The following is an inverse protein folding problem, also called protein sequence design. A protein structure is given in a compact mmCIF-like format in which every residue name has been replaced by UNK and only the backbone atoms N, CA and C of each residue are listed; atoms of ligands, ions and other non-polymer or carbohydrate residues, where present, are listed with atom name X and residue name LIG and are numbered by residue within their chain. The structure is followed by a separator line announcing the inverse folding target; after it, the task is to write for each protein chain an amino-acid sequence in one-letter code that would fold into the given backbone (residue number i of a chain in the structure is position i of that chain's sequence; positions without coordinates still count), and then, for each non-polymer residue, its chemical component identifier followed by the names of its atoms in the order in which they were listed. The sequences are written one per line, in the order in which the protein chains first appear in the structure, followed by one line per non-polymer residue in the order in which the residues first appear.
data_IF_134998303068
#
_entry.id   IF_134998303068
#
_cell.length_a   1.000
_cell.length_b   1.000
_cell.length_c   1.000
_cell.angle_alpha   90.00
_cell.angle_beta   90.00
_cell.angle_gamma   90.00
#
_symmetry.space_group_name_H-M   'P 1'
#
loop_
_entity.id
_entity.type
_entity.pdbx_description
1 polymer ?
#
# COMPACT_ATOMS: atom_id res chain seq x y z
N UNK A 1 17.06 -67.79 -11.48
CA UNK A 1 16.63 -66.03 -11.97
C UNK A 1 15.91 -65.72 -10.60
N UNK A 2 16.57 -64.83 -9.52
CA UNK A 2 15.64 -64.55 -7.85
C UNK A 2 15.56 -62.82 -8.34
N UNK A 3 14.08 -63.07 -8.61
CA UNK A 3 13.83 -61.77 -8.40
C UNK A 3 13.43 -61.39 -7.18
N UNK A 4 14.25 -60.74 -6.19
CA UNK A 4 13.59 -59.86 -4.72
C UNK A 4 12.72 -58.55 -4.85
N UNK A 5 11.45 -58.37 -4.05
CA UNK A 5 10.66 -57.72 -3.92
C UNK A 5 10.84 -57.00 -2.54
N UNK A 6 11.89 -55.83 -2.34
CA UNK A 6 11.84 -55.41 -0.97
C UNK A 6 10.22 -54.61 -0.74
N UNK A 7 9.36 -55.03 0.13
CA UNK A 7 8.64 -53.88 0.28
C UNK A 7 9.04 -52.74 1.62
N UNK A 8 9.26 -51.56 0.89
CA UNK A 8 9.40 -50.35 1.62
C UNK A 8 8.07 -50.08 2.53
N UNK A 9 7.79 -50.20 3.57
CA UNK A 9 6.81 -50.11 4.28
C UNK A 9 7.56 -48.41 4.94
N UNK A 10 7.08 -47.08 4.58
CA UNK A 10 6.95 -45.92 4.87
C UNK A 10 6.07 -45.60 5.93
N UNK A 11 5.96 -45.87 6.86
CA UNK A 11 5.40 -45.28 8.47
C UNK A 11 5.44 -43.74 8.32
N UNK A 12 4.21 -42.89 7.55
CA UNK A 12 4.49 -41.75 7.69
C UNK A 12 3.49 -41.07 8.66
N UNK A 13 3.82 -41.09 9.73
CA UNK A 13 3.32 -40.37 11.20
C UNK A 13 2.58 -39.19 11.00
N UNK A 14 1.78 -39.29 10.95
CA UNK A 14 0.45 -38.31 10.70
C UNK A 14 0.53 -37.78 12.21
N UNK A 15 0.86 -36.61 12.74
CA UNK A 15 0.54 -35.36 13.95
C UNK A 15 -1.09 -35.71 13.54
N UNK A 16 -1.35 -35.83 15.34
CA UNK A 16 -2.50 -36.10 15.80
C UNK A 16 -3.31 -34.91 14.94
N UNK A 17 -4.32 -35.18 14.42
CA UNK A 17 -5.81 -34.30 14.37
C UNK A 17 -6.68 -34.10 15.35
N UNK A 18 -7.15 -32.82 15.52
CA UNK A 18 -8.42 -32.54 15.79
C UNK A 18 -9.10 -32.11 14.87
N UNK A 19 -9.77 -33.42 13.81
CA UNK A 19 -10.81 -32.81 12.84
C UNK A 19 -11.75 -31.53 13.38
N UNK A 20 -11.39 -30.60 12.98
CA UNK A 20 -12.64 -29.47 12.80
C UNK A 20 -12.85 -29.34 11.66
N UNK A 21 -14.18 -30.37 11.31
CA UNK A 21 -14.75 -30.93 10.62
C UNK A 21 -15.36 -29.21 9.80
N UNK A 22 -14.75 -28.39 9.42
CA UNK A 22 -14.91 -27.31 8.40
C UNK A 22 -15.43 -27.31 7.66
N UNK A 23 -17.00 -27.33 7.42
CA UNK A 23 -17.79 -27.20 6.02
C UNK A 23 -17.09 -25.61 5.32
N UNK A 24 -16.65 -26.48 4.62
CA UNK A 24 -15.98 -25.56 3.49
C UNK A 24 -17.07 -25.40 2.10
N UNK A 25 -18.53 -25.70 1.96
CA UNK A 25 -19.24 -25.84 1.20
C UNK A 25 -20.08 -24.59 1.06
N UNK A 26 -19.94 -24.13 -0.23
CA UNK A 26 -20.56 -23.07 -0.29
C UNK A 26 -21.98 -22.96 0.33
N UNK A 27 -22.46 -21.57 0.87
CA UNK A 27 -23.57 -21.55 1.44
C UNK A 27 -24.81 -21.23 0.99
N UNK A 28 -24.40 -20.88 -0.58
CA UNK A 28 -25.63 -20.75 -1.40
C UNK A 28 -25.88 -21.86 -2.39
N UNK A 29 -24.91 -22.55 -3.14
CA UNK A 29 -24.58 -23.92 -4.14
C UNK A 29 -24.28 -24.99 -3.48
N UNK A 30 -23.91 -24.95 -2.40
CA UNK A 30 -23.75 -26.61 -1.51
C UNK A 30 -22.67 -27.14 -1.63
N UNK A 31 -21.67 -26.94 -2.76
CA UNK A 31 -20.56 -27.53 -3.67
C UNK A 31 -19.36 -27.07 -2.83
N UNK A 32 -18.34 -27.66 -3.31
CA UNK A 32 -16.73 -27.63 -2.50
C UNK A 32 -16.17 -27.53 -3.73
N UNK A 33 -16.44 -27.82 -4.95
CA UNK A 33 -15.14 -28.28 -6.22
C UNK A 33 -14.71 -27.31 -6.51
N UNK A 34 -15.59 -25.60 -6.63
CA UNK A 34 -15.18 -24.50 -6.74
C UNK A 34 -15.09 -23.24 -5.79
N UNK A 35 -14.90 -24.31 -4.94
CA UNK A 35 -14.12 -23.45 -3.86
C UNK A 35 -12.45 -22.89 -3.38
N UNK A 36 -12.12 -21.87 -3.49
CA UNK A 36 -10.46 -21.59 -3.35
C UNK A 36 -10.47 -20.48 -2.03
N UNK A 37 -9.65 -20.39 -1.32
CA UNK A 37 -9.07 -20.06 -0.52
C UNK A 37 -8.67 -18.33 -0.94
N UNK A 38 -9.19 -17.15 -0.25
CA UNK A 38 -9.05 -16.13 -0.62
C UNK A 38 -7.58 -15.50 -1.29
N UNK A 39 -6.68 -15.71 -0.46
CA UNK A 39 -5.45 -15.58 -0.64
C UNK A 39 -5.24 -16.21 -1.98
N UNK A 40 -5.42 -17.70 -2.28
CA UNK A 40 -5.04 -18.42 -3.73
C UNK A 40 -5.65 -17.47 -4.72
N UNK A 41 -7.17 -17.08 -4.85
CA UNK A 41 -7.10 -16.17 -6.07
C UNK A 41 -7.00 -15.15 -6.01
N UNK A 42 -6.58 -14.05 -5.02
CA UNK A 42 -5.83 -13.34 -4.83
C UNK A 42 -4.73 -13.19 -5.47
N UNK A 43 -3.74 -14.50 -4.88
CA UNK A 43 -2.42 -14.48 -5.81
C UNK A 43 -2.24 -14.92 -7.49
N UNK A 44 -3.43 -15.57 -8.02
CA UNK A 44 -3.45 -15.92 -9.33
C UNK A 44 -3.86 -14.81 -9.81
N UNK A 45 -4.29 -13.76 -9.26
CA UNK A 45 -4.86 -12.42 -9.65
C UNK A 45 -3.83 -11.35 -10.06
N UNK A 46 -2.63 -11.41 -9.49
CA UNK A 46 -1.78 -10.35 -9.34
C UNK A 46 -0.04 -10.76 -9.96
N UNK A 47 0.06 -10.37 -11.17
CA UNK A 47 1.03 -10.75 -12.11
C UNK A 47 1.91 -9.81 -11.99
N UNK A 48 3.38 -10.01 -11.80
CA UNK A 48 4.26 -9.00 -12.00
C UNK A 48 4.89 -9.00 -13.32
N UNK A 49 5.59 -8.29 -14.41
CA UNK A 49 6.04 -8.52 -15.74
C UNK A 49 7.13 -7.22 -15.36
N UNK A 50 8.62 -8.15 -15.30
CA UNK A 50 9.94 -7.11 -15.62
C UNK A 50 10.08 -6.98 -16.81
N UNK A 51 10.25 -5.81 -17.95
CA UNK A 51 10.85 -5.61 -19.10
C UNK A 51 12.06 -4.59 -19.56
N UNK A 52 12.92 -5.28 -19.66
CA UNK A 52 14.53 -3.79 -19.99
C UNK A 52 13.98 -3.01 -21.87
N UNK A 53 13.80 -1.75 -21.39
CA UNK A 53 13.94 -0.43 -22.29
C UNK A 53 14.87 -0.44 -22.65
N UNK A 54 15.80 -0.36 -23.82
CA UNK A 54 17.01 0.76 -24.48
C UNK A 54 16.33 2.17 -24.30
N UNK A 55 16.58 3.10 -24.12
CA UNK A 55 16.45 4.67 -24.85
C UNK A 55 17.49 5.44 -24.94
N UNK A 56 16.99 5.89 -25.82
CA UNK A 56 18.37 7.09 -26.13
C UNK A 56 18.39 8.58 -25.73
N UNK A 57 18.86 9.16 -25.26
CA UNK A 57 18.80 10.46 -24.84
C UNK A 57 20.33 11.58 -25.73
N UNK A 58 19.93 12.83 -24.78
CA UNK A 58 20.70 14.34 -25.13
C UNK A 58 21.26 14.48 -23.84
N UNK A 59 22.54 14.17 -23.39
CA UNK A 59 22.80 14.71 -22.23
C UNK A 59 23.82 16.51 -22.42
N UNK A 60 23.66 16.78 -21.50
CA UNK A 60 24.67 18.20 -21.67
C UNK A 60 25.61 18.28 -20.61
N UNK A 61 27.21 18.64 -21.59
CA UNK A 61 27.67 18.53 -20.70
C UNK A 61 29.00 20.07 -20.70
N UNK A 62 29.93 20.38 -20.75
CA UNK A 62 30.70 21.25 -20.26
C UNK A 62 31.02 21.95 -21.82
N UNK A 63 31.51 20.20 -22.47
CA UNK A 63 31.74 20.06 -24.20
C UNK A 63 30.82 20.10 -25.35
N UNK A 64 30.07 20.23 -24.19
CA UNK A 64 28.49 20.35 -25.43
C UNK A 64 27.49 19.22 -25.23
N UNK A 65 26.97 18.92 -26.31
CA UNK A 65 25.67 17.59 -25.99
C UNK A 65 26.46 16.80 -26.60
N UNK A 66 26.10 15.57 -25.59
CA UNK A 66 26.80 14.54 -25.93
C UNK A 66 25.32 12.97 -25.64
N UNK A 67 25.51 12.35 -26.74
CA UNK A 67 24.55 11.19 -26.82
C UNK A 67 24.82 10.74 -25.22
N UNK A 68 23.29 9.54 -25.65
CA UNK A 68 23.32 8.91 -23.95
C UNK A 68 22.31 7.94 -24.65
N UNK A 69 22.89 6.44 -24.02
CA UNK A 69 22.20 5.19 -24.48
C UNK A 69 21.84 4.78 -23.63
N UNK A 70 21.46 4.83 -23.00
CA UNK A 70 20.94 4.02 -21.82
C UNK A 70 20.13 2.49 -21.59
N UNK A 71 19.82 1.42 -20.55
CA UNK A 71 18.58 0.43 -20.72
C UNK A 71 17.78 1.52 -19.23
N UNK A 72 16.57 1.29 -19.45
CA UNK A 72 15.47 1.65 -18.04
C UNK A 72 15.09 0.00 -17.95
N UNK A 73 14.61 -0.56 -16.89
CA UNK A 73 13.75 -1.58 -16.17
C UNK A 73 12.53 -0.79 -16.31
N UNK A 74 11.32 -1.74 -16.90
CA UNK A 74 10.01 -1.07 -16.38
C UNK A 74 9.56 -2.79 -15.84
N UNK A 75 9.21 -2.42 -15.08
CA UNK A 75 8.11 -3.12 -13.95
C UNK A 75 6.76 -2.75 -13.72
N UNK A 76 6.16 -3.77 -14.32
CA UNK A 76 4.83 -3.90 -14.28
C UNK A 76 4.04 -4.99 -13.19
N UNK A 77 2.94 -4.32 -12.63
CA UNK A 77 1.83 -5.22 -11.60
C UNK A 77 0.58 -5.31 -12.63
N UNK A 78 0.02 -6.33 -12.71
CA UNK A 78 -1.41 -6.33 -13.40
C UNK A 78 -2.12 -7.06 -12.30
N UNK A 79 -3.51 -6.61 -12.30
CA UNK A 79 -4.10 -6.95 -10.98
C UNK A 79 -5.53 -7.04 -11.95
N UNK A 80 -6.31 -8.10 -11.61
CA UNK A 80 -7.21 -8.46 -12.04
C UNK A 80 -8.36 -7.99 -11.62
N UNK A 81 -9.85 -7.20 -11.67
CA UNK A 81 -10.50 -6.95 -11.49
C UNK A 81 -11.05 -7.96 -9.84
N UNK A 82 -11.16 -8.68 -9.95
CA UNK A 82 -11.42 -9.54 -8.69
C UNK A 82 -10.11 -10.21 -7.30
N UNK A 83 -8.74 -9.57 -8.22
CA UNK A 83 -7.82 -9.50 -7.24
C UNK A 83 -8.16 -8.16 -6.29
N UNK A 84 -8.11 -7.16 -7.21
CA UNK A 84 -8.93 -6.01 -6.86
C UNK A 84 -10.06 -5.76 -5.43
N UNK A 85 -10.93 -5.78 -5.99
CA UNK A 85 -11.84 -6.39 -5.24
C UNK A 85 -11.52 -7.27 -3.82
N UNK A 86 -11.03 -7.93 -3.96
CA UNK A 86 -10.44 -9.19 -2.25
C UNK A 86 -9.23 -8.30 -1.81
N UNK A 87 -8.54 -7.24 -2.10
CA UNK A 87 -7.03 -6.37 -1.66
C UNK A 87 -7.71 -6.58 -0.17
N UNK A 88 -6.29 -6.92 0.13
CA UNK A 88 -6.45 -7.07 1.46
C UNK A 88 -5.81 -5.84 2.95
N UNK A 89 -5.47 -5.14 1.85
CA UNK A 89 -5.17 -3.63 2.41
C UNK A 89 -5.61 -2.41 1.45
N UNK A 90 -5.72 -1.38 1.44
CA UNK A 90 -6.01 -0.35 0.55
C UNK A 90 -4.45 -0.06 0.13
N UNK A 91 -4.40 0.70 -0.96
CA UNK A 91 -3.33 1.52 -1.48
C UNK A 91 -2.22 2.55 -0.75
N UNK A 92 -1.61 1.92 -0.59
CA UNK A 92 -0.49 3.26 0.25
C UNK A 92 0.44 4.21 -1.11
N UNK A 93 -0.52 5.83 -0.31
CA UNK A 93 -0.24 6.56 -0.91
C UNK A 93 1.22 6.80 -0.89
N UNK A 94 2.05 7.01 -1.82
CA UNK A 94 3.53 7.57 -1.70
C UNK A 94 3.76 9.04 -0.99
N UNK A 95 3.89 9.12 0.81
CA UNK A 95 4.18 10.66 0.64
C UNK A 95 5.52 11.14 0.20
N UNK A 96 6.68 10.15 -0.09
CA UNK A 96 8.84 10.43 0.32
C UNK A 96 8.41 11.55 -1.26
N UNK A 97 7.98 11.41 -2.40
CA UNK A 97 7.99 12.05 -3.38
C UNK A 97 6.89 13.72 -3.12
N UNK A 98 5.93 13.88 -2.31
CA UNK A 98 5.77 15.11 -2.05
C UNK A 98 6.24 15.67 -0.88
N UNK A 99 7.13 14.54 0.04
CA UNK A 99 7.68 15.45 0.83
C UNK A 99 9.20 16.35 0.22
N UNK A 100 9.82 15.35 -0.55
CA UNK A 100 10.67 15.92 -1.45
C UNK A 100 10.23 17.13 -2.19
N UNK A 101 8.99 17.39 -2.80
CA UNK A 101 8.78 18.37 -3.37
C UNK A 101 8.35 19.59 -2.29
N UNK A 102 7.91 19.36 -1.75
CA UNK A 102 7.55 20.45 -0.36
C UNK A 102 8.96 20.80 0.41
N UNK A 103 10.06 19.96 0.56
CA UNK A 103 10.64 20.75 1.28
C UNK A 103 11.65 21.36 -0.03
N UNK A 104 11.45 20.95 -1.09
CA UNK A 104 12.14 21.87 -2.34
C UNK A 104 11.83 23.36 -2.31
N UNK A 105 10.14 23.49 -1.95
CA UNK A 105 9.54 24.50 -2.05
C UNK A 105 9.67 25.56 -1.11
N UNK A 106 10.17 25.25 0.08
CA UNK A 106 10.66 25.96 1.10
C UNK A 106 11.92 25.91 0.99
N UNK A 107 12.86 26.16 -0.09
CA UNK A 107 14.09 26.35 -0.06
C UNK A 107 14.28 27.60 -0.51
N UNK A 108 13.61 28.54 -1.07
CA UNK A 108 13.46 30.03 -1.19
C UNK A 108 12.70 30.84 -0.65
N UNK A 109 11.62 30.38 0.72
CA UNK A 109 11.47 30.91 1.40
C UNK A 109 12.23 31.04 2.96
N UNK A 110 12.91 30.16 3.12
CA UNK A 110 14.48 29.84 3.82
C UNK A 110 15.10 30.85 3.40
N UNK A 111 15.62 31.10 2.04
CA UNK A 111 16.71 31.81 1.75
C UNK A 111 16.43 33.53 1.66
N UNK A 112 15.35 33.51 1.81
CA UNK A 112 14.75 35.16 1.93
C UNK A 112 14.65 35.54 3.13
N UNK A 113 14.11 34.52 4.60
CA UNK A 113 14.01 34.51 5.72
C UNK A 113 15.43 34.66 6.63
N UNK A 114 16.23 34.16 5.75
CA UNK A 114 17.14 33.96 6.51
C UNK A 114 18.43 35.23 6.74
N UNK A 115 18.52 35.95 5.36
CA UNK A 115 19.09 37.84 5.39
C UNK A 115 18.70 38.70 6.54
N UNK A 116 17.01 38.48 6.31
CA UNK A 116 15.93 39.19 6.65
C UNK A 116 16.22 38.89 8.38
N UNK A 117 16.32 37.87 8.52
CA UNK A 117 16.74 37.65 10.46
C UNK A 117 18.08 38.07 10.75
N UNK A 118 19.47 37.98 9.81
CA UNK A 118 20.45 37.97 10.31
C UNK A 118 20.35 39.78 10.32
N UNK A 119 20.06 40.57 9.11
CA UNK A 119 19.40 42.12 9.31
C UNK A 119 19.14 42.54 11.11
N UNK A 120 18.09 41.98 11.40
CA UNK A 120 17.35 41.93 12.46
C UNK A 120 18.29 42.04 14.07
N UNK A 121 19.06 40.71 13.73
CA UNK A 121 19.43 40.20 14.82
C UNK A 121 20.93 41.48 14.71
N UNK A 122 21.39 41.64 13.56
CA UNK A 122 22.49 43.01 13.81
C UNK A 122 22.47 44.43 14.38
N UNK A 123 21.16 44.29 14.81
CA UNK A 123 20.44 45.53 15.62
C UNK A 123 20.27 46.70 15.02
N UNK A 124 19.73 46.81 13.29
CA UNK A 124 19.58 47.83 12.87
C UNK A 124 18.37 48.50 13.14
N UNK A 125 18.22 49.94 14.02
CA UNK A 125 17.52 50.27 14.75
C UNK A 125 15.93 50.82 13.13
N UNK A 126 16.45 50.85 12.06
CA UNK A 126 15.47 51.05 10.84
C UNK A 126 14.31 49.85 10.60
N UNK A 127 14.16 48.55 11.65
CA UNK A 127 13.51 47.84 11.19
C UNK A 127 12.15 47.85 11.79
N UNK A 128 11.46 48.77 11.44
CA UNK A 128 10.11 48.78 12.31
C UNK A 128 9.18 47.60 12.38
N UNK A 129 8.71 47.23 13.50
CA UNK A 129 7.73 45.78 13.20
C UNK A 129 6.68 45.61 11.87
N UNK A 130 6.47 46.82 11.75
CA UNK A 130 5.53 47.05 10.28
C UNK A 130 6.50 46.75 9.20
N UNK A 131 8.07 46.77 8.97
CA UNK A 131 8.68 46.19 7.95
C UNK A 131 8.61 44.64 8.04
N UNK A 132 8.59 43.79 9.47
CA UNK A 132 8.35 42.57 9.07
C UNK A 132 7.21 41.86 8.98
N UNK A 133 6.29 42.76 9.27
CA UNK A 133 4.38 42.05 9.27
C UNK A 133 4.61 42.32 7.67
N UNK A 134 4.82 43.48 6.52
CA UNK A 134 4.84 43.56 5.29
C UNK A 134 6.25 42.01 4.85
N UNK A 135 7.16 42.04 5.32
CA UNK A 135 7.82 41.29 4.74
C UNK A 135 7.66 39.62 4.82
N UNK A 136 7.29 39.03 5.94
CA UNK A 136 6.35 37.91 6.05
C UNK A 136 5.15 38.04 5.29
N UNK A 137 4.33 38.74 5.17
CA UNK A 137 2.96 38.82 4.59
C UNK A 137 2.83 38.88 2.97
N UNK A 138 4.02 39.67 2.29
CA UNK A 138 4.20 39.78 0.82
C UNK A 138 4.74 38.66 0.36
N UNK A 139 6.11 38.35 0.77
CA UNK A 139 7.37 37.54 0.39
C UNK A 139 7.48 36.35 1.03
N UNK A 140 7.54 36.33 1.93
CA UNK A 140 7.91 34.87 2.57
C UNK A 140 6.74 33.73 2.93
N UNK A 141 5.11 34.33 3.14
CA UNK A 141 4.47 33.80 3.20
C UNK A 141 4.09 33.30 2.26
N UNK A 142 3.65 33.93 0.94
CA UNK A 142 3.74 33.89 -0.32
C UNK A 142 4.68 32.42 -0.79
N UNK A 143 5.60 32.72 -0.40
CA UNK A 143 6.95 31.73 -1.31
C UNK A 143 7.01 30.41 -0.34
N UNK A 144 6.24 30.54 0.75
CA UNK A 144 6.10 29.21 2.16
C UNK A 144 4.88 28.19 1.63
N UNK A 145 3.82 29.06 1.70
CA UNK A 145 2.80 28.49 1.12
C UNK A 145 2.73 27.55 0.84
N UNK A 146 2.90 27.12 -0.85
CA UNK A 146 3.05 26.02 -1.27
C UNK A 146 3.81 24.64 -0.91
N UNK A 147 4.91 24.96 -0.05
CA UNK A 147 5.73 24.01 0.66
C UNK A 147 5.26 23.14 2.08
N UNK A 148 4.47 24.36 2.84
CA UNK A 148 3.50 24.17 4.00
C UNK A 148 2.19 23.10 3.53
N UNK A 149 1.78 23.59 2.53
CA UNK A 149 0.44 22.71 2.03
C UNK A 149 0.81 21.67 1.72
N UNK A 150 1.83 21.70 0.93
CA UNK A 150 2.68 20.04 0.21
C UNK A 150 2.87 19.19 1.71
N UNK A 151 3.33 19.57 2.57
CA UNK A 151 3.99 18.80 3.83
C UNK A 151 2.64 18.79 4.38
N UNK A 152 2.20 19.72 4.91
CA UNK A 152 0.49 19.20 5.17
C UNK A 152 0.39 17.73 5.07
N UNK A 153 -0.22 17.49 3.87
CA UNK A 153 -0.79 16.73 2.49
C UNK A 153 -0.22 15.57 2.94
N UNK A 154 1.33 15.72 3.03
CA UNK A 154 2.11 14.93 3.03
C UNK A 154 2.25 14.01 4.11
N UNK A 155 2.10 14.78 5.24
CA UNK A 155 2.26 14.24 6.77
C UNK A 155 0.65 13.57 7.24
N UNK A 156 -0.62 13.95 6.48
CA UNK A 156 -1.47 13.38 6.51
C UNK A 156 -1.48 11.81 6.05
N UNK A 157 -0.92 11.85 4.71
CA UNK A 157 -0.95 10.77 4.02
C UNK A 157 0.02 9.71 4.93
N UNK A 158 1.29 10.35 5.68
CA UNK A 158 1.83 9.63 6.38
C UNK A 158 1.48 9.16 7.44
N UNK A 159 0.04 9.77 8.21
CA UNK A 159 -0.10 9.24 9.29
C UNK A 159 -1.45 8.08 8.90
N UNK A 160 -1.76 8.53 8.05
CA UNK A 160 -3.00 7.50 7.22
C UNK A 160 -1.88 5.92 6.65
N UNK A 161 -0.61 6.27 6.19
CA UNK A 161 0.01 5.20 6.48
C UNK A 161 0.50 4.01 6.96
N UNK A 162 1.05 5.29 8.19
CA UNK A 162 1.13 4.69 9.46
C UNK A 162 -0.26 3.06 10.13
N UNK A 163 -1.55 4.21 9.97
CA UNK A 163 -2.63 3.40 10.29
C UNK A 163 -2.92 2.20 10.00
N UNK A 164 -2.87 2.49 8.66
CA UNK A 164 -2.82 0.90 7.26
C UNK A 164 -1.96 0.00 7.97
N UNK A 165 -0.39 0.60 8.46
CA UNK A 165 0.42 -0.68 8.93
C UNK A 165 0.03 -0.95 10.17
N UNK A 166 -0.45 -0.33 11.07
CA UNK A 166 -0.47 -0.89 12.59
C UNK A 166 -1.28 -1.97 12.65
N UNK A 167 -2.60 -1.85 11.18
CA UNK A 167 -3.80 -2.72 11.34
C UNK A 167 -3.10 -3.91 10.61
N UNK A 168 -2.47 -3.77 10.11
CA UNK A 168 -1.94 -4.60 8.80
C UNK A 168 -2.29 -6.32 9.05
N UNK A 169 -1.95 -6.65 10.20
CA UNK A 169 -1.94 -7.92 11.02
C UNK A 169 -3.19 -8.53 11.28
N UNK A 170 -3.64 -7.40 11.40
CA UNK A 170 -5.52 -8.09 12.15
C UNK A 170 -6.39 -8.26 11.03
N UNK A 171 -6.11 -7.22 10.29
CA UNK A 171 -6.88 -7.36 8.62
C UNK A 171 -6.66 -9.00 7.97
N UNK A 172 -4.65 -9.00 8.07
CA UNK A 172 -4.72 -10.60 7.17
C UNK A 172 -5.18 -11.47 7.79
N UNK A 173 -5.00 -11.53 9.13
CA UNK A 173 -5.79 -13.03 10.03
C UNK A 173 -6.93 -13.29 9.45
N UNK A 174 -7.88 -11.83 9.41
CA UNK A 174 -9.56 -12.04 8.83
C UNK A 174 -9.55 -12.21 7.30
N UNK A 175 -8.33 -11.72 6.61
CA UNK A 175 -8.73 -12.09 5.11
C UNK A 175 -7.95 -13.24 4.77
N UNK A 176 -7.46 -14.13 5.75
CA UNK A 176 -7.02 -15.49 5.30
C UNK A 176 -7.82 -16.54 5.29
N UNK A 177 -8.47 -16.04 6.38
CA UNK A 177 -9.69 -16.90 6.64
C UNK A 177 -10.94 -17.07 5.82
N UNK A 178 -10.75 -16.46 5.01
CA UNK A 178 -11.58 -16.00 3.75
C UNK A 178 -11.70 -16.91 2.74
N UNK A 179 -12.86 -17.52 2.07
CA UNK A 179 -13.06 -18.40 1.13
C UNK A 179 -14.14 -18.39 -0.10
N UNK A 180 -13.06 -18.29 -1.13
CA UNK A 180 -14.67 -17.59 -2.57
C UNK A 180 -14.76 -18.79 -3.29
N UNK A 181 -16.43 -18.56 -3.67
CA UNK A 181 -16.70 -19.70 -4.80
C UNK A 181 -16.79 -19.36 -6.21
N UNK A 182 -16.11 -19.73 -7.02
CA UNK A 182 -15.93 -19.31 -8.45
C UNK A 182 -17.28 -19.62 -9.14
N UNK A 183 -17.81 -20.79 -8.61
CA UNK A 183 -19.42 -20.60 -9.19
C UNK A 183 -20.83 -19.52 -8.94
N UNK A 184 -20.31 -19.38 -7.88
CA UNK A 184 -21.72 -17.83 -7.27
C UNK A 184 -20.61 -16.34 -7.16
N UNK A 185 -19.73 -16.68 -7.48
CA UNK A 185 -18.91 -15.38 -7.47
C UNK A 185 -18.97 -14.38 -5.68
N UNK A 186 -19.36 -15.15 -4.61
CA UNK A 186 -19.48 -14.92 -3.36
C UNK A 186 -17.79 -15.18 -2.52
N UNK A 187 -17.70 -14.30 -1.59
CA UNK A 187 -17.08 -14.76 -0.43
C UNK A 187 -17.42 -14.79 0.65
N UNK A 188 -16.97 -16.17 1.64
CA UNK A 188 -17.46 -16.29 2.95
C UNK A 188 -16.28 -16.52 4.04
N UNK A 189 -16.78 -16.93 5.52
CA UNK A 189 -15.86 -17.45 6.49
C UNK A 189 -16.36 -18.37 6.77
N UNK A 190 -15.85 -19.44 6.37
CA UNK A 190 -15.92 -21.07 7.51
C UNK A 190 -16.16 -21.14 8.74
N UNK A 191 -15.15 -20.33 9.10
CA UNK A 191 -15.54 -20.13 10.76
C UNK A 191 -15.14 -18.82 11.26
N UNK A 192 -15.64 -18.17 12.02
CA UNK A 192 -15.58 -16.78 12.21
C UNK A 192 -14.27 -16.52 12.92
N UNK A 193 -13.63 -15.75 12.14
CA UNK A 193 -12.65 -15.20 12.59
C UNK A 193 -12.30 -14.21 13.73
N UNK A 194 -13.48 -13.47 13.54
CA UNK A 194 -13.48 -12.15 15.01
C UNK A 194 -14.67 -12.31 15.11
N UNK A 195 -15.40 -11.73 16.20
CA UNK A 195 -16.62 -11.97 16.76
C UNK A 195 -17.37 -11.09 16.14
N UNK A 196 -16.77 -10.64 15.77
CA UNK A 196 -18.41 -9.22 14.74
C UNK A 196 -18.72 -10.08 13.63
N UNK A 197 -17.78 -10.87 12.78
CA UNK A 197 -18.12 -11.99 11.57
C UNK A 197 -18.98 -12.62 11.71
N UNK A 198 -20.09 -12.68 11.07
CA UNK A 198 -20.82 -14.26 11.10
C UNK A 198 -20.23 -15.66 10.38
N UNK A 199 -20.37 -16.75 11.00
CA UNK A 199 -19.52 -17.63 10.18
C UNK A 199 -20.72 -18.07 8.98
N UNK A 200 -20.34 -18.72 7.67
CA UNK A 200 -20.86 -19.16 6.68
C UNK A 200 -21.88 -18.21 5.89
N UNK A 201 -21.75 -16.74 6.56
CA UNK A 201 -22.95 -15.70 5.57
C UNK A 201 -21.78 -15.56 4.51
N UNK A 202 -23.34 -15.45 3.10
CA UNK A 202 -22.14 -14.96 1.76
C UNK A 202 -22.23 -13.48 2.02
N UNK A 203 -21.12 -13.35 1.32
CA UNK A 203 -20.81 -11.77 1.20
C UNK A 203 -20.14 -11.54 -0.17
N UNK A 204 -20.66 -10.53 -0.72
CA UNK A 204 -20.20 -9.85 -1.86
C UNK A 204 -18.55 -9.82 -1.88
N UNK A 205 -17.82 -9.28 -2.68
CA UNK A 205 -15.93 -9.15 -2.77
C UNK A 205 -15.79 -7.71 -2.15
N UNK A 206 -16.57 -7.21 -2.81
CA UNK A 206 -16.73 -5.40 -2.17
C UNK A 206 -16.71 -5.35 -0.53
N UNK A 207 -18.14 -6.27 0.19
CA UNK A 207 -18.65 -6.31 1.42
C UNK A 207 -17.22 -6.87 2.62
N UNK A 208 -17.14 -8.17 1.36
CA UNK A 208 -15.81 -8.94 2.48
C UNK A 208 -14.74 -7.79 2.59
N UNK A 209 -14.22 -7.24 1.00
CA UNK A 209 -12.98 -6.46 2.11
C UNK A 209 -13.03 -5.26 2.86
N UNK A 210 -14.94 -4.14 2.44
CA UNK A 210 -14.94 -3.74 3.70
C UNK A 210 -15.02 -4.12 5.15
N UNK A 211 -15.62 -5.29 5.25
CA UNK A 211 -14.96 -5.93 6.33
C UNK A 211 -13.61 -6.46 7.26
N UNK A 212 -12.76 -6.72 5.95
CA UNK A 212 -11.61 -6.74 6.35
C UNK A 212 -10.53 -5.59 6.97
N UNK A 213 -11.41 -4.77 6.08
CA UNK A 213 -10.62 -2.85 6.01
C UNK A 213 -11.16 -2.65 7.80
N UNK A 214 -12.53 -3.06 8.07
CA UNK A 214 -12.68 -2.62 9.32
C UNK A 214 -12.12 -3.06 10.28
N UNK A 215 -11.92 -4.24 10.43
CA UNK A 215 -11.25 -5.58 11.32
C UNK A 215 -9.82 -5.07 11.39
N UNK A 216 -9.04 -4.68 10.34
CA UNK A 216 -7.97 -3.53 10.54
C UNK A 216 -7.60 -2.29 10.94
N UNK A 217 -8.87 -1.46 11.30
CA UNK A 217 -9.05 -0.44 11.71
C UNK A 217 -8.43 0.87 10.65
N UNK A 218 -8.54 0.32 9.21
CA UNK A 218 -8.12 1.67 8.30
C UNK A 218 -9.02 2.27 8.01
N UNK A 219 -10.17 2.32 8.22
CA UNK A 219 -11.41 3.28 8.20
C UNK A 219 -11.38 4.52 9.15
N UNK A 220 -11.30 5.69 8.98
CA UNK A 220 -12.20 6.82 9.90
C UNK A 220 -13.36 6.40 10.19
N UNK A 221 -13.63 6.11 11.37
CA UNK A 221 -14.98 6.31 11.75
C UNK A 221 -15.17 7.79 12.18
#
# INVERSE_FOLDING_TARGET
MTASKSAHTAAVHVAQGVPIDVDLSCPHCHQIDLVQSVPAVYADGVSSSSGTGTYSGVGVASTGLIPVIGTASIDRTHVTMLARSLAPEPALESATRLTIVGLLLLIPAVSMAIPMAILTAMGDPAMSLATWVVGLLFFIGPAAAPGVVTLGVARGRARSNKRIVRGRSKAQAVWQAGVYCHRCGIVFWPSSPADDIPPRQPFTPENFRSLVWRAGGYRKT
#
